data_IF_293257137250
#
_entry.id   IF_293257137250
#
_cell.length_a   1.000
_cell.length_b   1.000
_cell.length_c   1.000
_cell.angle_alpha   90.00
_cell.angle_beta   90.00
_cell.angle_gamma   90.00
#
_symmetry.space_group_name_H-M   'P 1'
#
loop_
_entity.id
_entity.type
_entity.pdbx_description
1 polymer ?
#
# COMPACT_ATOMS: atom_id res chain seq x y z
N UNK A 1 41.35 -17.32 -17.79
CA UNK A 1 40.72 -18.49 -17.04
C UNK A 1 40.10 -17.37 -15.55
N UNK A 2 38.74 -17.53 -16.03
CA UNK A 2 37.50 -17.68 -16.24
C UNK A 2 37.32 -19.13 -15.31
N UNK A 3 35.94 -18.92 -14.62
CA UNK A 3 35.30 -19.45 -13.80
C UNK A 3 34.59 -18.78 -12.83
N UNK A 4 33.07 -17.85 -13.47
CA UNK A 4 32.27 -18.33 -14.11
C UNK A 4 31.42 -18.78 -12.46
N UNK A 5 30.71 -18.54 -11.56
CA UNK A 5 29.82 -18.61 -10.63
C UNK A 5 28.31 -18.14 -11.34
N UNK A 6 27.60 -18.94 -12.36
CA UNK A 6 26.33 -18.28 -12.73
C UNK A 6 25.79 -19.56 -11.76
N UNK A 7 24.95 -18.66 -10.72
CA UNK A 7 23.69 -18.86 -10.06
C UNK A 7 22.72 -18.89 -10.63
N UNK A 8 22.75 -19.87 -11.94
CA UNK A 8 20.84 -20.57 -12.93
C UNK A 8 20.09 -20.80 -11.69
N UNK A 9 19.83 -19.82 -10.84
CA UNK A 9 18.10 -20.24 -10.37
C UNK A 9 17.28 -20.58 -11.39
N UNK A 10 17.44 -21.57 -11.95
CA UNK A 10 15.93 -22.05 -12.59
C UNK A 10 14.73 -21.31 -12.66
N UNK A 11 14.56 -20.10 -13.30
CA UNK A 11 12.86 -19.95 -13.24
C UNK A 11 11.85 -20.96 -13.68
N UNK A 12 11.66 -21.79 -12.99
CA UNK A 12 10.70 -22.50 -13.09
C UNK A 12 9.20 -21.64 -12.95
N UNK A 13 8.00 -22.35 -14.73
CA UNK A 13 6.86 -21.92 -15.25
C UNK A 13 6.04 -21.94 -14.19
N UNK A 14 6.07 -21.53 -12.47
CA UNK A 14 5.02 -21.45 -12.01
C UNK A 14 4.66 -19.55 -11.03
N UNK A 15 5.29 -18.96 -11.94
CA UNK A 15 6.26 -17.36 -10.89
C UNK A 15 4.66 -16.31 -11.43
N UNK A 16 3.96 -16.27 -11.91
CA UNK A 16 2.70 -15.35 -11.50
C UNK A 16 1.70 -15.23 -10.47
N UNK A 17 1.70 -14.33 -9.91
CA UNK A 17 0.73 -14.23 -9.27
C UNK A 17 0.67 -12.73 -8.51
N UNK A 18 -1.26 -12.27 -7.61
CA UNK A 18 -1.72 -11.05 -7.43
C UNK A 18 -1.20 -11.01 -5.97
N UNK A 19 -0.70 -10.60 -5.62
CA UNK A 19 -0.37 -10.69 -3.56
C UNK A 19 -0.78 -9.40 -3.18
N UNK A 20 -2.04 -9.21 -2.10
CA UNK A 20 -2.02 -8.59 -1.30
C UNK A 20 -1.45 -8.29 0.03
N UNK A 21 -0.74 -7.04 -0.10
CA UNK A 21 0.32 -6.70 1.16
C UNK A 21 -0.15 -5.80 1.87
N UNK A 22 -1.44 -5.33 1.66
CA UNK A 22 -1.86 -4.34 3.30
C UNK A 22 -3.22 -4.02 3.36
N UNK A 23 -4.21 -4.26 3.90
CA UNK A 23 -5.80 -4.28 4.04
C UNK A 23 -6.00 -3.79 4.97
N UNK A 24 -5.31 -2.99 6.35
CA UNK A 24 -5.63 -2.31 7.27
C UNK A 24 -4.77 -2.50 8.56
N UNK A 25 -3.38 -1.22 7.79
CA UNK A 25 -2.48 -1.07 8.73
C UNK A 25 -2.32 -0.40 9.77
N UNK A 26 -3.83 0.31 10.21
CA UNK A 26 -4.13 0.80 11.48
C UNK A 26 -4.46 -0.47 12.22
N UNK A 27 -5.13 -1.59 12.02
CA UNK A 27 -6.10 -2.39 12.69
C UNK A 27 -7.33 -1.79 12.84
N UNK A 28 -7.61 -0.54 12.27
CA UNK A 28 -8.87 0.08 12.56
C UNK A 28 -10.08 -0.43 12.09
N UNK A 29 -9.80 -1.47 10.72
CA UNK A 29 -10.68 -1.46 10.00
C UNK A 29 -12.13 -2.43 10.81
N UNK A 30 -11.80 -3.33 11.56
CA UNK A 30 -12.21 -3.65 12.64
C UNK A 30 -13.17 -3.39 13.18
N UNK A 31 -12.65 -2.13 14.13
CA UNK A 31 -13.41 -1.43 15.02
C UNK A 31 -14.17 -0.09 14.08
N UNK A 32 -13.57 -0.38 12.78
CA UNK A 32 -14.80 0.93 12.44
C UNK A 32 -16.12 -0.37 12.16
N UNK A 33 -15.67 -1.49 11.44
CA UNK A 33 -16.66 -1.66 11.01
C UNK A 33 -17.93 -2.24 12.37
N UNK A 34 -17.26 -2.36 13.72
CA UNK A 34 -18.15 -2.67 14.85
C UNK A 34 -18.90 -1.13 15.21
N UNK A 35 -18.40 0.45 14.86
CA UNK A 35 -18.88 1.55 14.91
C UNK A 35 -19.78 1.63 13.49
N UNK A 36 -19.92 1.25 12.44
CA UNK A 36 -21.02 1.35 11.82
C UNK A 36 -22.46 0.45 11.95
N UNK A 37 -21.68 -1.11 12.36
CA UNK A 37 -22.84 -1.65 12.75
C UNK A 37 -23.62 -1.39 13.71
N UNK A 38 -23.22 -0.96 14.65
CA UNK A 38 -23.65 0.35 16.04
C UNK A 38 -24.61 1.28 15.30
N UNK A 39 -24.02 1.88 14.31
CA UNK A 39 -24.44 2.97 14.11
C UNK A 39 -25.90 2.75 13.28
N UNK A 40 -25.81 1.75 12.35
CA UNK A 40 -26.81 1.19 11.62
C UNK A 40 -27.87 0.38 11.99
N UNK A 41 -27.45 0.43 13.69
CA UNK A 41 -28.48 -0.73 14.48
C UNK A 41 -29.86 0.13 14.77
N UNK A 42 -31.30 -0.30 14.71
CA UNK A 42 -32.53 0.25 15.17
C UNK A 42 -32.63 0.85 16.59
N UNK A 43 -31.61 0.52 17.28
CA UNK A 43 -31.85 0.12 18.49
C UNK A 43 -30.82 1.49 19.02
N UNK A 44 -29.94 1.92 18.84
CA UNK A 44 -29.01 2.60 18.72
C UNK A 44 -29.38 4.22 19.15
N UNK A 45 -29.43 4.55 19.93
CA UNK A 45 -29.39 6.16 20.65
C UNK A 45 -29.44 7.59 19.34
N UNK A 46 -30.20 8.06 19.59
CA UNK A 46 -29.71 9.23 18.78
C UNK A 46 -28.53 9.88 18.82
N UNK A 47 -28.06 9.95 19.63
CA UNK A 47 -26.75 10.73 20.80
C UNK A 47 -25.98 10.07 20.25
N UNK A 48 -26.09 9.22 20.98
CA UNK A 48 -24.96 8.21 20.33
C UNK A 48 -24.59 7.91 18.78
N UNK A 49 -25.35 8.10 17.75
CA UNK A 49 -25.48 8.03 16.44
C UNK A 49 -24.76 9.36 16.10
N UNK A 50 -25.18 10.67 16.62
CA UNK A 50 -23.74 11.52 16.50
C UNK A 50 -22.42 11.36 16.77
N UNK A 51 -22.50 11.04 17.65
CA UNK A 51 -20.96 10.72 18.28
C UNK A 51 -20.50 9.69 17.35
N UNK A 52 -20.91 8.72 16.70
CA UNK A 52 -20.33 7.80 15.49
C UNK A 52 -20.70 8.14 15.03
N UNK A 53 -21.14 8.85 14.05
CA UNK A 53 -21.34 9.85 12.77
C UNK A 53 -20.07 10.71 12.72
N UNK A 54 -19.28 11.11 14.22
CA UNK A 54 -18.71 12.01 14.17
C UNK A 54 -17.33 11.50 14.14
N UNK A 55 -16.79 10.25 15.03
CA UNK A 55 -15.80 9.44 14.60
C UNK A 55 -15.56 8.83 13.47
N UNK A 56 -16.74 7.86 12.73
CA UNK A 56 -16.26 7.89 11.19
C UNK A 56 -16.43 9.15 10.51
N UNK A 57 -16.58 9.74 10.35
CA UNK A 57 -16.13 10.87 9.67
C UNK A 57 -15.08 11.61 9.80
N UNK A 58 -14.92 11.69 10.58
CA UNK A 58 -12.81 12.21 10.73
C UNK A 58 -12.16 11.11 10.75
N UNK A 59 -12.42 10.13 10.15
CA UNK A 59 -11.52 9.13 10.17
C UNK A 59 -10.74 9.29 8.65
N UNK A 60 -9.74 9.18 8.82
CA UNK A 60 -8.74 9.15 7.32
C UNK A 60 -8.94 7.27 7.18
N UNK A 61 -9.57 7.13 5.73
CA UNK A 61 -9.33 6.07 5.46
C UNK A 61 -7.82 5.37 4.90
N UNK A 62 -7.39 6.58 4.41
CA UNK A 62 -6.16 6.80 3.33
C UNK A 62 -4.98 5.47 4.35
N UNK A 63 -4.60 5.50 4.81
CA UNK A 63 -3.52 4.17 6.00
C UNK A 63 -4.16 2.86 5.86
N UNK A 64 -5.52 2.54 5.66
CA UNK A 64 -6.32 1.17 5.34
C UNK A 64 -6.36 1.36 4.47
N UNK A 65 -5.47 2.01 2.95
CA UNK A 65 -5.52 1.50 1.94
C UNK A 65 -5.03 0.00 1.27
N UNK A 66 -5.56 -0.65 0.53
CA UNK A 66 -4.96 -2.01 0.15
C UNK A 66 -3.88 -1.64 -0.65
N UNK A 67 -2.77 -2.22 -0.31
CA UNK A 67 -1.55 -2.43 -0.99
C UNK A 67 -1.62 -3.72 -1.75
N UNK A 68 -1.40 -3.63 -3.24
CA UNK A 68 -1.12 -4.83 -3.98
C UNK A 68 0.03 -4.92 -4.59
N UNK A 69 0.78 -6.26 -4.73
CA UNK A 69 1.40 -6.26 -5.73
C UNK A 69 1.00 -7.39 -6.81
N UNK A 70 1.29 -7.18 -8.57
CA UNK A 70 1.11 -7.85 -9.22
C UNK A 70 2.80 -8.52 -9.29
N UNK A 71 3.00 -9.96 -9.45
CA UNK A 71 4.01 -10.11 -10.04
C UNK A 71 3.55 -11.38 -10.96
N UNK A 72 4.15 -10.65 -12.67
CA UNK A 72 3.90 -11.59 -13.55
C UNK A 72 5.13 -11.49 -14.59
N UNK A 73 5.80 -12.63 -14.83
CA UNK A 73 6.86 -12.91 -14.97
C UNK A 73 8.12 -12.39 -14.91
N UNK A 74 8.77 -11.85 -15.50
CA UNK A 74 10.29 -10.79 -14.48
C UNK A 74 9.78 -9.74 -14.06
N UNK A 75 8.67 -9.50 -14.24
CA UNK A 75 7.83 -7.99 -14.05
C UNK A 75 7.26 -7.91 -12.75
N UNK A 76 7.08 -6.74 -12.11
CA UNK A 76 6.89 -6.53 -10.60
C UNK A 76 5.97 -5.34 -10.24
N UNK A 77 4.48 -5.13 -10.53
CA UNK A 77 3.85 -4.11 -10.04
C UNK A 77 3.36 -3.83 -8.74
N UNK A 78 3.25 -2.65 -8.10
CA UNK A 78 2.89 -2.60 -6.55
C UNK A 78 2.10 -1.02 -6.76
N UNK A 79 0.78 -1.28 -6.49
CA UNK A 79 -0.06 -0.03 -6.44
C UNK A 79 -0.42 -0.06 -4.58
N UNK A 80 -0.40 1.33 -4.60
CA UNK A 80 -0.53 1.49 -3.54
C UNK A 80 -1.57 2.15 -3.15
N UNK A 81 -3.12 2.92 -4.13
CA UNK A 81 -4.06 3.68 -3.76
C UNK A 81 -3.89 4.23 -3.33
N UNK A 82 -4.33 5.05 -1.78
CA UNK A 82 -3.90 5.82 -1.51
C UNK A 82 -3.00 5.87 0.25
N UNK A 83 -2.20 5.05 0.15
CA UNK A 83 -1.56 4.48 0.99
C UNK A 83 -0.78 5.63 1.98
N UNK A 84 -0.44 5.52 2.84
CA UNK A 84 0.35 6.31 3.88
C UNK A 84 1.44 5.83 4.44
N UNK A 85 2.55 6.85 4.56
CA UNK A 85 3.72 6.22 5.73
C UNK A 85 3.15 5.40 6.48
N UNK A 86 2.39 5.11 7.34
CA UNK A 86 1.68 3.97 8.15
C UNK A 86 1.49 2.91 7.35
N UNK A 87 1.12 2.96 6.21
CA UNK A 87 1.05 1.51 6.09
C UNK A 87 2.32 1.06 5.23
N UNK A 88 3.18 2.40 5.23
CA UNK A 88 4.44 1.64 4.39
C UNK A 88 5.06 0.90 5.75
N UNK A 89 5.31 1.91 6.70
CA UNK A 89 5.75 1.46 7.83
C UNK A 89 5.46 -0.32 8.49
N UNK A 90 4.11 -0.54 8.30
CA UNK A 90 3.40 -1.54 8.39
C UNK A 90 3.90 -2.28 7.68
N UNK A 91 4.06 -2.23 5.95
CA UNK A 91 4.32 -3.55 5.27
C UNK A 91 6.04 -3.86 5.94
N UNK A 92 6.48 -2.68 5.79
CA UNK A 92 7.89 -3.26 6.48
C UNK A 92 8.49 -3.64 7.72
N UNK A 93 7.25 -3.65 8.53
CA UNK A 93 7.66 -3.87 9.67
C UNK A 93 7.06 -5.57 9.94
N UNK A 94 5.97 -5.99 9.09
CA UNK A 94 5.41 -7.26 9.28
C UNK A 94 6.31 -8.02 8.19
N UNK A 95 6.71 -7.35 7.25
CA UNK A 95 6.97 -8.49 6.43
C UNK A 95 8.37 -8.31 5.54
N UNK A 96 9.24 -7.41 6.30
CA UNK A 96 10.15 -6.98 5.82
C UNK A 96 10.18 -6.30 4.70
N UNK A 97 11.83 -6.01 4.22
CA UNK A 97 12.02 -5.59 2.64
C UNK A 97 10.98 -6.99 1.91
N UNK A 98 10.22 -6.32 1.14
CA UNK A 98 9.54 -7.59 0.00
C UNK A 98 10.72 -7.84 -1.42
N UNK A 99 10.89 -9.56 -0.91
CA UNK A 99 11.71 -9.53 -1.75
C UNK A 99 11.49 -9.64 -3.20
N UNK A 100 11.01 -8.65 -4.09
CA UNK A 100 10.42 -8.89 -5.43
C UNK A 100 11.17 -9.20 -6.33
N UNK A 101 11.00 -9.94 -6.84
CA UNK A 101 12.24 -10.27 -8.20
C UNK A 101 12.51 -8.96 -8.89
N UNK A 102 14.23 -8.78 -8.45
CA UNK A 102 14.91 -7.45 -8.18
C UNK A 102 14.80 -6.57 -9.93
N UNK A 103 14.11 -7.33 -11.11
CA UNK A 103 14.82 -6.60 -12.38
C UNK A 103 13.93 -5.79 -13.23
N UNK A 104 12.35 -5.68 -12.65
CA UNK A 104 11.38 -4.55 -13.43
C UNK A 104 10.40 -4.32 -12.07
N UNK A 105 10.81 -3.59 -11.14
CA UNK A 105 9.48 -3.08 -10.63
C UNK A 105 9.22 -1.95 -11.22
N UNK A 106 7.77 -1.75 -11.28
CA UNK A 106 6.71 -0.37 -11.08
C UNK A 106 6.19 -0.02 -10.15
N UNK A 107 6.36 1.51 -9.67
CA UNK A 107 5.60 1.50 -8.15
C UNK A 107 4.56 2.59 -8.30
N UNK A 108 3.00 2.34 -8.61
CA UNK A 108 2.48 3.60 -8.33
C UNK A 108 2.40 3.78 -7.40
N UNK A 109 2.93 5.38 -6.97
CA UNK A 109 2.81 6.01 -5.51
C UNK A 109 1.46 5.98 -4.96
N UNK A 110 1.81 5.87 -3.68
CA UNK A 110 0.34 6.09 -2.86
C UNK A 110 0.27 7.54 -2.71
N UNK A 111 -1.51 8.47 -2.65
CA UNK A 111 -1.67 9.61 -2.14
C UNK A 111 -1.51 10.34 -3.28
N UNK A 112 -1.17 10.49 -4.71
CA UNK A 112 -0.87 11.24 -5.23
C UNK A 112 0.65 12.14 -5.14
N UNK A 113 1.63 11.09 -3.97
CA UNK A 113 3.04 11.30 -4.26
C UNK A 113 2.97 12.41 -2.83
N UNK A 114 1.87 13.05 -2.41
CA UNK A 114 1.85 13.89 -0.80
C UNK A 114 3.28 13.24 -0.22
N UNK A 115 3.32 14.51 0.34
CA UNK A 115 4.32 14.15 1.88
C UNK A 115 4.09 13.31 2.91
N UNK A 116 2.56 12.67 2.78
CA UNK A 116 1.94 11.56 3.77
C UNK A 116 2.28 10.60 3.32
N UNK A 117 2.81 10.46 1.87
CA UNK A 117 3.33 8.90 1.36
C UNK A 117 4.31 8.97 0.13
N UNK A 118 4.29 7.54 0.19
CA UNK A 118 5.88 7.44 -0.69
C UNK A 118 7.40 7.87 -0.14
N UNK A 119 7.84 7.34 1.14
CA UNK A 119 8.98 8.01 1.86
C UNK A 119 10.19 7.68 0.91
N UNK A 120 11.60 8.34 1.12
CA UNK A 120 12.15 8.01 0.68
C UNK A 120 12.77 6.69 0.86
N UNK A 121 12.41 6.24 2.02
CA UNK A 121 12.81 4.74 2.61
C UNK A 121 12.37 4.08 1.75
N UNK A 122 10.85 4.13 1.68
CA UNK A 122 9.84 3.32 0.97
C UNK A 122 11.04 3.26 -0.47
N UNK A 123 10.70 4.30 -1.33
CA UNK A 123 11.28 4.39 -2.53
C UNK A 123 12.80 3.26 -2.66
N UNK A 124 13.83 3.80 -1.47
CA UNK A 124 14.96 3.19 -1.78
C UNK A 124 14.84 1.71 -1.47
N UNK A 125 14.06 0.95 -1.01
CA UNK A 125 13.75 0.02 -0.46
C UNK A 125 13.77 -0.88 -1.43
N UNK A 126 12.51 -0.64 -2.49
CA UNK A 126 12.08 -0.97 -3.35
C UNK A 126 12.63 -0.64 -5.22
N UNK A 127 13.50 0.37 -5.21
CA UNK A 127 14.32 0.19 -6.04
C UNK A 127 13.68 0.04 -7.62
N UNK A 128 12.31 1.03 -7.50
CA UNK A 128 11.99 0.91 -8.66
C UNK A 128 11.92 1.53 -10.04
N UNK A 129 11.94 0.43 -11.16
CA UNK A 129 12.66 1.23 -12.04
C UNK A 129 11.67 2.33 -12.73
N UNK A 130 10.05 2.08 -12.68
CA UNK A 130 9.27 3.28 -12.95
C UNK A 130 8.75 3.70 -12.12
N UNK A 131 8.39 5.21 -11.79
CA UNK A 131 7.45 5.68 -11.03
C UNK A 131 6.45 6.00 -11.88
N UNK A 132 4.72 6.26 -11.05
CA UNK A 132 3.85 6.50 -11.89
C UNK A 132 3.15 7.02 -10.66
N UNK A 133 2.39 8.53 -11.00
CA UNK A 133 1.68 9.20 -9.98
C UNK A 133 0.30 9.50 -11.02
N UNK A 134 -0.77 9.24 -10.08
CA UNK A 134 -2.14 9.04 -11.16
C UNK A 134 -2.48 10.61 -10.35
N UNK A 135 -2.26 11.53 -11.11
CA UNK A 135 -2.78 13.07 -10.76
C UNK A 135 -2.95 13.84 -11.88
N UNK A 136 -3.60 14.70 -11.67
CA UNK A 136 -4.37 15.68 -12.47
C UNK A 136 -3.18 16.56 -13.13
N UNK A 137 -2.32 17.13 -11.81
CA UNK A 137 -1.21 17.99 -11.73
C UNK A 137 0.14 17.35 -12.06
N UNK A 138 0.92 18.23 -12.60
CA UNK A 138 2.16 17.53 -12.95
C UNK A 138 3.51 18.06 -11.87
N UNK A 139 2.79 18.10 -11.05
CA UNK A 139 4.23 18.49 -9.52
C UNK A 139 4.54 16.69 -8.55
N UNK A 140 5.33 16.63 -8.81
CA UNK A 140 5.88 16.24 -7.48
C UNK A 140 6.28 17.08 -6.40
N UNK A 141 5.94 17.34 -4.94
CA UNK A 141 6.22 18.23 -3.82
C UNK A 141 5.01 19.33 -3.73
N UNK A 142 4.33 19.60 -4.43
CA UNK A 142 3.31 20.64 -4.33
C UNK A 142 3.82 22.25 -4.52
N UNK A 143 5.06 21.74 -5.45
CA UNK A 143 5.34 23.15 -6.30
C UNK A 143 4.72 23.45 -7.61
N UNK A 144 3.59 23.76 -7.84
CA UNK A 144 3.21 24.56 -8.48
C UNK A 144 3.15 26.00 -8.96
#
# INVERSE_FOLDING_TARGET
MLEDYQNDRDVSESDGGLYALAANATGTCATRKAQWEEYLAPSTDPDRKTVLWSLIRRHDPNPDSLVLALVYKQRVMVFMGDATKETEDFILGTWGAPGFPAADLTLKMGHQSSDTSSTERWIKLLKPKRLTISSGTKSFNGSG
#
